data_IF_857798546760
#
_entry.id   IF_857798546760
#
_cell.length_a   1.000
_cell.length_b   1.000
_cell.length_c   1.000
_cell.angle_alpha   90.00
_cell.angle_beta   90.00
_cell.angle_gamma   90.00
#
_symmetry.space_group_name_H-M   'P 1'
#
loop_
_entity.id
_entity.type
_entity.pdbx_description
1 polymer ?
#
# COMPACT_ATOMS: atom_id res chain seq x y z
N UNK A 1 55.82 -8.76 -44.51
CA UNK A 1 55.57 -8.12 -43.43
C UNK A 1 53.88 -8.27 -44.29
N UNK A 2 53.35 -9.13 -43.24
CA UNK A 2 51.85 -8.84 -43.09
C UNK A 2 51.64 -10.26 -41.51
N UNK A 3 51.06 -9.31 -40.38
CA UNK A 3 50.95 -9.88 -39.40
C UNK A 3 49.43 -10.68 -39.83
N UNK A 4 49.18 -11.07 -39.19
CA UNK A 4 47.44 -12.35 -38.91
C UNK A 4 47.04 -11.18 -37.47
N UNK A 5 45.91 -10.91 -37.57
CA UNK A 5 45.26 -10.36 -36.57
C UNK A 5 44.39 -10.76 -36.34
N UNK A 6 44.29 -12.16 -35.59
CA UNK A 6 42.96 -13.01 -34.52
C UNK A 6 42.13 -12.05 -33.87
N UNK A 7 40.70 -11.90 -33.61
CA UNK A 7 40.22 -11.17 -33.35
C UNK A 7 39.73 -12.04 -31.92
N UNK A 8 40.46 -12.06 -30.78
CA UNK A 8 39.38 -13.03 -29.63
C UNK A 8 38.56 -12.18 -29.32
N UNK A 9 37.02 -12.83 -29.45
CA UNK A 9 36.09 -12.30 -29.13
C UNK A 9 35.95 -12.88 -27.13
N UNK A 10 36.35 -12.35 -26.57
CA UNK A 10 35.91 -12.43 -25.53
C UNK A 10 34.74 -12.09 -24.86
N UNK A 11 34.20 -13.69 -24.77
CA UNK A 11 32.66 -13.63 -24.20
C UNK A 11 32.50 -13.32 -22.61
N UNK A 12 32.27 -12.13 -22.57
CA UNK A 12 32.29 -11.74 -20.64
C UNK A 12 30.64 -12.95 -20.19
N UNK A 13 31.33 -13.67 -19.41
CA UNK A 13 31.08 -14.54 -18.68
C UNK A 13 30.46 -13.61 -17.49
N UNK A 14 29.03 -13.09 -17.39
CA UNK A 14 28.35 -12.82 -16.20
C UNK A 14 28.69 -13.95 -15.47
N UNK A 15 29.34 -13.31 -14.03
CA UNK A 15 29.55 -14.71 -13.08
C UNK A 15 28.67 -14.13 -12.02
N UNK A 16 27.49 -14.86 -12.83
CA UNK A 16 25.76 -14.88 -11.46
C UNK A 16 26.74 -15.71 -10.21
N UNK A 17 26.60 -14.98 -9.07
CA UNK A 17 26.60 -15.92 -7.71
C UNK A 17 25.69 -16.87 -7.55
N UNK A 18 25.67 -17.24 -6.16
CA UNK A 18 24.97 -18.57 -5.73
C UNK A 18 23.28 -18.26 -6.51
N UNK A 19 22.81 -19.03 -7.30
CA UNK A 19 21.41 -18.87 -8.11
C UNK A 19 20.43 -18.19 -7.81
N UNK A 20 20.23 -18.38 -5.94
CA UNK A 20 19.51 -17.50 -5.95
C UNK A 20 19.62 -16.31 -5.78
N UNK A 21 20.71 -15.63 -5.65
CA UNK A 21 21.32 -13.85 -5.77
C UNK A 21 20.68 -13.31 -6.59
N UNK A 22 20.83 -14.05 -7.86
CA UNK A 22 20.63 -13.89 -9.79
C UNK A 22 19.24 -14.01 -9.49
N UNK A 23 18.44 -14.90 -9.42
CA UNK A 23 16.74 -14.61 -9.24
C UNK A 23 16.08 -13.60 -8.58
N UNK A 24 16.44 -13.13 -7.25
CA UNK A 24 16.24 -12.07 -6.68
C UNK A 24 16.28 -11.13 -7.25
N UNK A 25 17.38 -10.66 -8.05
CA UNK A 25 17.91 -9.39 -8.67
C UNK A 25 16.59 -9.30 -9.93
N UNK A 26 16.46 -10.23 -10.54
CA UNK A 26 15.56 -10.17 -11.96
C UNK A 26 14.41 -9.76 -11.34
N UNK A 27 13.88 -10.37 -9.93
CA UNK A 27 12.47 -10.06 -10.24
C UNK A 27 12.23 -8.95 -9.14
N UNK A 28 13.35 -8.34 -8.16
CA UNK A 28 13.26 -6.79 -7.69
C UNK A 28 13.38 -6.11 -9.22
N UNK A 29 13.84 -6.50 -10.59
CA UNK A 29 14.33 -5.56 -11.46
C UNK A 29 12.53 -5.81 -12.26
N UNK A 30 11.81 -6.49 -12.29
CA UNK A 30 10.73 -6.75 -12.57
C UNK A 30 9.47 -5.59 -12.26
N UNK A 31 10.00 -6.00 -10.44
CA UNK A 31 8.91 -4.43 -10.09
C UNK A 31 9.70 -3.49 -9.89
N UNK A 32 10.47 -3.17 -10.47
CA UNK A 32 10.91 -1.80 -10.73
C UNK A 32 10.51 -1.01 -11.82
N UNK A 33 10.91 -1.85 -12.81
CA UNK A 33 10.14 -1.85 -13.89
C UNK A 33 8.68 -1.27 -13.98
N UNK A 34 8.16 -2.58 -13.34
CA UNK A 34 6.56 -2.46 -12.84
C UNK A 34 6.11 -1.09 -12.58
N UNK A 35 6.58 -0.53 -11.61
CA UNK A 35 6.59 0.76 -10.78
C UNK A 35 6.21 1.72 -11.87
N UNK A 36 7.98 2.09 -12.60
CA UNK A 36 8.35 2.53 -13.73
C UNK A 36 7.17 2.83 -14.88
N UNK A 37 6.44 1.62 -15.09
CA UNK A 37 5.57 1.63 -16.30
C UNK A 37 4.29 1.49 -15.94
N UNK A 38 3.66 2.02 -14.17
CA UNK A 38 2.54 2.13 -14.19
C UNK A 38 2.09 3.21 -13.53
N UNK A 39 3.34 3.75 -12.33
CA UNK A 39 2.90 4.86 -11.80
C UNK A 39 2.68 6.64 -13.05
N UNK A 40 2.19 7.11 -12.15
CA UNK A 40 1.68 8.91 -12.66
C UNK A 40 2.33 10.08 -12.05
N UNK A 41 3.02 9.64 -11.22
CA UNK A 41 4.01 10.27 -10.39
C UNK A 41 5.83 10.30 -10.87
N UNK A 42 5.84 10.06 -11.77
CA UNK A 42 7.07 10.14 -12.76
C UNK A 42 6.88 11.59 -13.19
N UNK A 43 8.45 12.34 -12.86
CA UNK A 43 8.76 13.89 -13.26
C UNK A 43 8.99 13.52 -13.96
N UNK A 44 9.39 12.57 -15.47
CA UNK A 44 9.24 12.84 -16.97
C UNK A 44 8.05 13.17 -17.74
N UNK A 45 6.93 12.47 -16.78
CA UNK A 45 5.61 13.07 -17.70
C UNK A 45 5.34 14.88 -17.49
N UNK A 46 4.17 14.72 -18.68
CA UNK A 46 3.62 16.13 -18.63
C UNK A 46 2.90 16.20 -17.74
N UNK A 47 2.61 17.40 -17.36
CA UNK A 47 1.26 17.66 -16.59
C UNK A 47 0.33 17.08 -16.66
N UNK A 48 -0.82 16.43 -16.08
CA UNK A 48 -1.63 15.22 -15.96
C UNK A 48 -2.57 16.10 -14.97
N UNK A 49 -4.24 15.42 -15.68
CA UNK A 49 -5.90 15.76 -14.96
C UNK A 49 -6.30 14.12 -14.57
N UNK A 50 -6.34 14.01 -14.06
CA UNK A 50 -7.03 12.67 -13.25
C UNK A 50 -8.42 12.75 -12.74
N UNK A 51 -9.28 12.16 -13.27
CA UNK A 51 -10.78 12.03 -12.18
C UNK A 51 -11.36 11.10 -11.89
N UNK A 52 -11.27 10.15 -11.06
CA UNK A 52 -12.16 9.08 -10.90
C UNK A 52 -13.49 9.42 -10.09
N UNK A 53 -14.46 8.01 -10.60
CA UNK A 53 -15.48 8.05 -9.96
C UNK A 53 -15.46 6.79 -9.20
N UNK A 54 -15.94 6.94 -7.69
CA UNK A 54 -15.85 6.01 -7.16
C UNK A 54 -17.11 4.91 -6.13
N UNK A 55 -16.77 4.11 -5.83
CA UNK A 55 -18.45 3.85 -5.34
C UNK A 55 -17.38 2.34 -3.71
N UNK A 56 -18.18 2.92 -2.99
CA UNK A 56 -17.75 2.22 -1.26
C UNK A 56 -18.86 1.11 -1.30
N UNK A 57 -18.57 0.06 -0.62
CA UNK A 57 -19.37 -0.81 0.06
C UNK A 57 -19.33 -1.23 1.12
N UNK A 58 -20.08 -1.78 2.22
CA UNK A 58 -20.69 -2.35 3.23
C UNK A 58 -20.21 -3.41 3.79
N UNK A 59 -19.95 -3.87 4.85
CA UNK A 59 -19.68 -5.45 5.25
C UNK A 59 -20.83 -6.64 4.37
N UNK A 60 -21.73 -6.15 4.35
CA UNK A 60 -22.87 -7.19 3.35
C UNK A 60 -22.59 -6.91 2.01
N UNK A 61 -21.75 -6.40 1.24
CA UNK A 61 -21.69 -5.76 -0.21
C UNK A 61 -22.98 -4.87 -0.96
N UNK A 62 -22.95 -4.30 0.39
CA UNK A 62 -24.42 -3.23 -0.46
C UNK A 62 -23.41 -1.94 -0.95
N UNK A 63 -24.48 -1.42 -1.60
CA UNK A 63 -23.52 -0.11 -2.15
C UNK A 63 -23.90 1.13 -0.51
N UNK A 64 -22.53 1.72 -0.38
CA UNK A 64 -22.81 2.64 1.04
C UNK A 64 -22.73 4.09 0.69
N UNK A 65 -22.02 4.55 -0.28
CA UNK A 65 -21.99 5.39 -0.95
C UNK A 65 -20.90 5.97 -1.99
N UNK A 66 -21.09 7.16 -2.87
CA UNK A 66 -19.90 7.22 -4.27
C UNK A 66 -19.52 8.79 -3.91
N UNK A 67 -18.86 8.86 -4.88
CA UNK A 67 -18.49 10.06 -4.64
C UNK A 67 -17.13 10.39 -6.09
N UNK A 68 -16.16 11.55 -5.87
CA UNK A 68 -15.02 11.57 -6.96
C UNK A 68 -13.79 11.95 -6.32
N UNK A 69 -12.65 11.67 -6.88
CA UNK A 69 -11.31 11.76 -6.70
C UNK A 69 -10.97 12.88 -7.87
N UNK A 70 -10.58 13.71 -7.65
CA UNK A 70 -9.70 14.39 -8.89
C UNK A 70 -8.41 14.89 -8.59
N UNK A 71 -7.19 14.33 -9.32
CA UNK A 71 -6.23 15.19 -9.09
C UNK A 71 -5.61 15.57 -9.99
N UNK A 72 -4.47 16.84 -10.23
CA UNK A 72 -3.82 17.17 -10.93
C UNK A 72 -2.44 17.28 -10.44
N UNK A 73 -1.57 17.26 -11.23
CA UNK A 73 -0.04 16.61 -11.02
C UNK A 73 0.34 17.21 -11.68
N UNK A 74 2.24 17.92 -11.66
CA UNK A 74 2.72 18.46 -12.02
C UNK A 74 4.18 18.65 -11.65
N UNK A 75 5.25 17.84 -11.44
CA UNK A 75 6.72 17.79 -11.52
C UNK A 75 7.07 17.77 -9.82
N UNK A 76 5.89 17.16 -9.12
CA UNK A 76 5.98 16.88 -7.48
C UNK A 76 4.59 17.79 -7.08
N UNK A 77 4.52 18.93 -8.11
CA UNK A 77 3.33 19.33 -7.07
C UNK A 77 1.87 18.67 -7.02
N UNK A 78 1.04 18.85 -6.23
CA UNK A 78 -0.43 18.15 -6.94
C UNK A 78 -2.02 18.93 -5.92
N UNK A 79 -2.40 19.18 -6.19
CA UNK A 79 -3.68 19.20 -6.07
C UNK A 79 -4.71 18.24 -6.08
N UNK A 80 -5.36 17.46 -5.40
CA UNK A 80 -6.15 16.77 -5.33
C UNK A 80 -7.32 17.07 -4.39
N UNK A 81 -8.61 17.01 -5.10
CA UNK A 81 -9.99 17.21 -4.84
C UNK A 81 -10.57 16.28 -4.38
N UNK A 82 -11.41 15.43 -2.86
CA UNK A 82 -12.71 14.72 -2.74
C UNK A 82 -13.51 14.98 -2.88
N UNK A 83 -14.56 14.42 -3.24
CA UNK A 83 -16.00 14.61 -2.55
C UNK A 83 -16.93 13.83 -3.00
N UNK A 84 -17.48 13.91 -1.64
CA UNK A 84 -18.74 13.28 -1.38
C UNK A 84 -19.72 12.83 -0.40
N UNK A 85 -20.48 12.22 0.14
CA UNK A 85 -21.38 12.49 1.42
C UNK A 85 -20.83 12.50 2.55
N UNK A 86 -19.93 12.02 2.93
CA UNK A 86 -19.30 11.82 3.80
C UNK A 86 -18.22 12.60 4.07
N UNK A 87 -17.30 12.78 3.28
CA UNK A 87 -15.98 13.51 2.87
C UNK A 87 -16.24 14.28 1.54
N UNK A 88 -15.64 15.57 2.05
CA UNK A 88 -15.06 16.62 1.07
C UNK A 88 -13.51 17.32 1.71
N UNK A 89 -12.72 17.51 1.02
CA UNK A 89 -11.22 18.17 0.76
C UNK A 89 -10.99 18.57 -0.37
N UNK A 90 -10.05 19.48 -0.21
CA UNK A 90 -8.62 19.51 -1.21
C UNK A 90 -7.17 20.00 -0.51
N UNK A 91 -6.80 19.15 -1.07
CA UNK A 91 -5.30 18.76 -0.70
C UNK A 91 -4.40 19.59 -1.67
N UNK A 92 -3.29 20.21 -1.34
CA UNK A 92 -2.45 20.47 -2.16
C UNK A 92 -0.96 20.17 -1.69
N UNK A 93 -0.52 19.71 -2.32
CA UNK A 93 1.11 19.60 -2.23
C UNK A 93 1.84 20.53 -3.17
N UNK A 94 2.96 21.17 -2.07
CA UNK A 94 4.10 21.62 -2.93
C UNK A 94 5.14 21.39 -2.25
N UNK A 95 6.30 21.13 -3.05
CA UNK A 95 7.64 20.64 -2.89
C UNK A 95 7.30 19.13 -1.62
N UNK A 96 7.54 19.54 -0.13
CA UNK A 96 7.69 18.50 0.94
C UNK A 96 6.38 19.38 1.75
N UNK A 97 5.52 20.78 1.11
CA UNK A 97 4.46 21.07 2.46
C UNK A 97 3.27 20.55 1.96
N UNK A 98 2.34 20.18 2.84
CA UNK A 98 0.76 19.78 2.33
C UNK A 98 0.06 20.60 2.91
N UNK A 99 -1.03 21.05 2.49
CA UNK A 99 -1.97 22.11 2.47
C UNK A 99 -3.49 21.17 2.52
N UNK A 100 -4.16 21.49 3.56
CA UNK A 100 -5.64 20.77 3.58
C UNK A 100 -6.48 21.80 3.89
N UNK A 101 -7.67 21.54 3.18
CA UNK A 101 -8.79 22.16 3.83
C UNK A 101 -9.05 22.40 5.73
N UNK A 102 -9.27 23.48 5.59
CA UNK A 102 -9.28 23.65 6.70
C UNK A 102 -10.17 22.52 8.15
N UNK A 103 -9.71 22.22 9.31
CA UNK A 103 -10.45 21.27 10.35
C UNK A 103 -10.69 20.25 9.83
N UNK A 104 -10.15 19.99 7.92
CA UNK A 104 -10.32 18.20 7.46
C UNK A 104 -9.48 17.91 7.77
N UNK A 105 -10.04 16.24 7.88
CA UNK A 105 -8.83 15.23 8.43
C UNK A 105 -8.28 14.44 7.25
N UNK A 106 -7.18 13.53 7.11
CA UNK A 106 -7.06 13.11 5.74
C UNK A 106 -8.06 12.53 5.28
N UNK A 107 -7.49 12.11 4.03
CA UNK A 107 -8.71 11.25 2.95
C UNK A 107 -8.91 9.67 3.99
N UNK A 108 -10.11 8.95 3.89
CA UNK A 108 -9.78 7.81 4.31
C UNK A 108 -9.39 7.25 3.97
N UNK A 109 -8.91 5.96 4.54
CA UNK A 109 -8.10 4.72 3.73
C UNK A 109 -8.38 4.00 2.24
N UNK A 110 -10.02 3.51 2.37
CA UNK A 110 -10.07 3.66 0.67
C UNK A 110 -10.13 4.31 0.02
N UNK A 111 -10.40 5.71 -0.26
CA UNK A 111 -10.09 6.89 -0.89
C UNK A 111 -8.69 6.92 -1.52
N UNK A 112 -7.87 6.67 -0.85
CA UNK A 112 -6.30 6.80 -1.07
C UNK A 112 -5.82 5.43 -1.49
N UNK A 113 -5.94 4.38 -1.40
CA UNK A 113 -6.54 3.48 -1.46
C UNK A 113 -6.79 3.36 -2.91
N UNK A 114 -7.67 3.56 -3.66
CA UNK A 114 -8.29 3.79 -4.61
C UNK A 114 -7.49 4.55 -5.47
N UNK A 115 -7.06 6.50 -5.03
CA UNK A 115 -6.32 7.00 -5.79
C UNK A 115 -4.81 6.27 -6.41
N UNK A 116 -3.74 5.41 -5.28
CA UNK A 116 -3.10 4.66 -5.30
C UNK A 116 -2.73 3.67 -6.43
N UNK A 117 -3.77 2.98 -6.57
CA UNK A 117 -4.07 1.79 -7.35
C UNK A 117 -3.88 2.56 -9.10
N UNK A 118 -4.12 4.03 -9.41
CA UNK A 118 -3.89 4.58 -10.36
C UNK A 118 -2.82 5.61 -10.46
N UNK A 119 -1.96 6.58 -9.44
CA UNK A 119 -1.15 7.09 -9.58
C UNK A 119 0.23 6.23 -8.89
N UNK A 120 0.61 5.65 -7.91
CA UNK A 120 1.66 5.05 -7.39
C UNK A 120 1.02 3.41 -7.18
N UNK A 121 0.73 2.57 -7.89
CA UNK A 121 0.37 1.10 -7.67
C UNK A 121 1.28 0.31 -7.33
N UNK A 122 2.55 0.77 -6.89
CA UNK A 122 3.39 -0.48 -6.76
C UNK A 122 4.46 0.32 -4.85
N UNK A 123 4.96 -0.47 -4.70
CA UNK A 123 5.86 -0.08 -3.22
C UNK A 123 7.29 1.25 -3.66
N UNK A 124 7.07 1.62 -2.21
CA UNK A 124 8.67 2.56 -3.21
C UNK A 124 10.11 1.60 -3.21
N UNK A 125 10.78 2.56 -4.09
CA UNK A 125 11.71 1.54 -4.27
C UNK A 125 12.69 1.14 -3.79
N UNK A 126 13.14 2.05 -2.59
CA UNK A 126 13.52 1.31 -0.77
C UNK A 126 13.21 0.34 -0.73
N UNK A 127 11.86 0.30 -0.42
CA UNK A 127 11.34 -1.14 -0.27
C UNK A 127 11.22 -2.26 -0.67
N UNK A 128 10.76 -1.91 -2.05
CA UNK A 128 11.34 -2.88 -3.54
C UNK A 128 12.75 -3.51 -3.20
N UNK A 129 14.06 -2.94 -2.73
CA UNK A 129 14.96 -3.12 -2.84
C UNK A 129 15.57 -3.59 -1.57
N UNK A 130 15.07 -3.09 -0.41
CA UNK A 130 15.43 -3.92 0.84
C UNK A 130 14.50 -5.03 1.14
N UNK A 131 13.40 -5.35 0.44
CA UNK A 131 12.72 -7.22 0.02
C UNK A 131 13.94 -8.38 -0.06
N UNK A 132 13.10 -9.78 0.14
CA UNK A 132 13.62 -10.66 -0.47
C UNK A 132 12.39 -10.57 -0.82
N UNK A 133 12.36 -10.84 -2.51
CA UNK A 133 11.55 -11.28 -3.49
C UNK A 133 11.18 -12.74 -3.38
N UNK A 134 9.87 -13.07 -3.18
CA UNK A 134 9.09 -14.39 -3.70
C UNK A 134 8.38 -14.44 -4.71
N UNK A 135 8.73 -15.62 -5.54
CA UNK A 135 7.77 -15.48 -6.79
C UNK A 135 6.85 -16.67 -6.69
N UNK A 136 5.76 -16.16 -7.04
CA UNK A 136 4.48 -17.50 -7.05
C UNK A 136 3.50 -17.32 -8.06
N UNK A 137 3.10 -18.61 -8.80
CA UNK A 137 2.09 -18.06 -9.90
C UNK A 137 0.82 -18.29 -9.36
N UNK A 138 -0.28 -17.11 -9.31
CA UNK A 138 -1.35 -17.37 -9.07
C UNK A 138 -2.40 -17.13 -10.43
N UNK A 139 -3.44 -17.69 -10.11
CA UNK A 139 -4.62 -17.88 -11.23
C UNK A 139 -5.89 -16.52 -11.17
N UNK A 140 -6.09 -15.81 -11.72
CA UNK A 140 -6.70 -14.79 -12.16
C UNK A 140 -8.13 -15.50 -12.83
N UNK A 141 -8.90 -15.55 -12.85
CA UNK A 141 -10.07 -16.31 -13.76
C UNK A 141 -9.25 -17.43 -14.51
N UNK A 142 -8.62 -16.91 -16.16
CA UNK A 142 -8.30 -17.97 -17.10
C UNK A 142 -6.23 -18.25 -16.83
N UNK A 143 -6.34 -16.56 -16.39
CA UNK A 143 -4.46 -16.12 -16.33
C UNK A 143 -3.80 -16.13 -15.17
N UNK A 144 -2.66 -16.80 -15.85
CA UNK A 144 -1.89 -17.10 -14.48
C UNK A 144 -0.87 -15.61 -14.58
N UNK A 145 -0.68 -15.22 -13.19
CA UNK A 145 0.27 -14.23 -13.43
C UNK A 145 1.14 -14.60 -11.93
N UNK A 146 2.65 -13.73 -12.75
CA UNK A 146 3.57 -14.27 -11.72
C UNK A 146 3.47 -13.13 -10.63
N UNK A 147 3.29 -13.65 -9.04
CA UNK A 147 3.07 -12.44 -8.38
C UNK A 147 4.59 -13.09 -7.28
N UNK A 148 4.76 -11.65 -7.11
CA UNK A 148 6.13 -11.26 -6.68
C UNK A 148 5.90 -10.31 -5.02
N UNK A 149 6.17 -11.26 -4.22
CA UNK A 149 6.02 -10.89 -2.48
C UNK A 149 7.14 -10.51 -1.99
N UNK A 150 7.26 -9.28 -1.74
CA UNK A 150 8.39 -8.28 -0.68
C UNK A 150 8.61 -9.07 0.63
N UNK A 151 8.96 -10.37 0.58
CA UNK A 151 9.12 -11.03 1.89
C UNK A 151 10.04 -10.19 2.61
N UNK A 152 9.77 -10.32 4.05
CA UNK A 152 10.75 -10.31 4.80
C UNK A 152 11.11 -11.34 6.14
N UNK A 153 11.97 -12.70 6.11
CA UNK A 153 12.02 -13.22 6.83
C UNK A 153 11.85 -13.15 7.86
N UNK A 154 10.91 -14.15 8.47
CA UNK A 154 10.69 -14.45 10.03
C UNK A 154 11.15 -15.57 10.70
N UNK A 155 11.41 -15.76 11.68
CA UNK A 155 12.12 -17.03 12.73
C UNK A 155 11.04 -17.89 12.44
N UNK A 156 10.01 -18.00 12.65
CA UNK A 156 9.00 -19.07 12.93
C UNK A 156 8.20 -19.18 11.35
N UNK A 157 8.24 -18.29 10.25
CA UNK A 157 7.35 -18.36 9.62
C UNK A 157 8.34 -18.83 8.26
N UNK A 158 8.15 -20.49 7.97
CA UNK A 158 9.09 -20.71 6.29
C UNK A 158 8.55 -20.32 4.92
N UNK A 159 7.05 -19.76 5.58
CA UNK A 159 6.07 -19.77 3.81
C UNK A 159 4.83 -19.42 4.50
N UNK A 160 5.71 -18.28 4.32
CA UNK A 160 4.22 -16.55 4.88
C UNK A 160 3.19 -16.77 3.28
N UNK A 161 1.97 -16.92 4.19
CA UNK A 161 1.32 -16.58 2.85
C UNK A 161 0.92 -15.43 1.78
N UNK A 162 0.63 -15.31 0.64
CA UNK A 162 -0.01 -14.27 0.13
C UNK A 162 -0.48 -13.25 0.61
N UNK A 163 -0.06 -12.01 0.03
CA UNK A 163 -0.51 -10.92 1.35
C UNK A 163 -0.29 -10.50 2.42
N UNK A 164 0.76 -11.61 3.10
CA UNK A 164 0.99 -11.39 4.65
C UNK A 164 1.94 -9.88 4.10
N UNK A 165 3.14 -9.77 2.84
CA UNK A 165 3.61 -9.11 2.88
C UNK A 165 2.95 -8.37 1.18
N UNK A 166 3.34 -7.18 1.40
CA UNK A 166 3.05 -6.30 0.08
C UNK A 166 3.23 -7.49 -1.45
N UNK A 167 2.32 -8.12 -2.33
CA UNK A 167 2.23 -8.73 -3.21
C UNK A 167 2.11 -8.19 -4.12
N UNK A 168 2.74 -8.18 -5.43
CA UNK A 168 2.40 -7.73 -6.56
C UNK A 168 2.06 -8.54 -7.94
N UNK A 169 1.31 -8.89 -8.55
CA UNK A 169 0.60 -9.82 -9.47
C UNK A 169 1.20 -9.17 -11.09
N UNK A 170 1.88 -8.99 -11.80
CA UNK A 170 2.23 -9.38 -13.49
C UNK A 170 1.55 -10.06 -13.95
N UNK A 171 1.65 -9.32 -15.42
CA UNK A 171 1.14 -10.56 -16.34
C UNK A 171 3.09 -11.14 -16.64
N UNK A 172 2.97 -13.08 -16.99
CA UNK A 172 4.04 -13.55 -16.70
C UNK A 172 5.07 -12.97 -17.36
N UNK A 173 4.72 -12.29 -19.24
CA UNK A 173 5.73 -12.24 -19.92
C UNK A 173 5.87 -10.54 -20.19
N UNK A 174 5.12 -9.39 -19.50
CA UNK A 174 5.32 -8.33 -19.23
C UNK A 174 5.31 -7.58 -17.54
N UNK A 175 6.25 -6.46 -17.71
CA UNK A 175 5.90 -5.80 -16.47
C UNK A 175 5.10 -4.98 -15.88
N UNK A 176 3.52 -5.70 -16.55
CA UNK A 176 2.25 -5.00 -16.11
C UNK A 176 1.49 -5.63 -15.34
N UNK A 177 1.15 -4.60 -14.05
CA UNK A 177 0.71 -5.01 -13.06
C UNK A 177 -0.97 -5.34 -13.02
N UNK A 178 -1.75 -6.28 -12.70
CA UNK A 178 -2.94 -6.80 -13.35
C UNK A 178 -3.12 -6.57 -11.17
N UNK A 179 -2.85 -7.41 -10.58
CA UNK A 179 -3.64 -7.66 -9.11
C UNK A 179 -2.09 -7.12 -8.17
N UNK A 180 -2.93 -6.77 -6.45
CA UNK A 180 -1.93 -6.78 -5.65
C UNK A 180 -2.39 -7.20 -4.29
N UNK A 181 -1.87 -7.45 -3.24
CA UNK A 181 -2.41 -7.87 -1.99
C UNK A 181 -1.58 -7.34 -0.63
N UNK A 182 -2.53 -7.35 0.21
CA UNK A 182 -1.19 -6.93 1.59
C UNK A 182 -2.42 -6.65 2.12
N UNK A 183 -1.98 -6.45 3.70
CA UNK A 183 -2.56 -7.13 4.88
C UNK A 183 -3.36 -8.13 4.96
N UNK A 184 -2.49 -9.43 4.74
CA UNK A 184 -2.95 -10.91 4.67
C UNK A 184 -4.20 -10.89 2.87
N UNK A 185 -5.39 -10.47 3.86
CA UNK A 185 -6.90 -10.50 3.09
C UNK A 185 -7.06 -9.64 1.90
N UNK A 186 -6.15 -8.50 1.56
CA UNK A 186 -6.94 -7.36 1.01
C UNK A 186 -6.52 -7.85 -0.14
N UNK A 187 -6.93 -7.73 -1.35
CA UNK A 187 -6.98 -7.26 -2.54
C UNK A 187 -7.52 -6.50 -3.94
N UNK A 188 -6.59 -5.77 -4.43
CA UNK A 188 -7.03 -4.79 -5.70
C UNK A 188 -6.49 -5.47 -6.77
N UNK A 189 -7.81 -4.82 -7.34
CA UNK A 189 -7.28 -5.90 -8.66
C UNK A 189 -7.75 -4.68 -9.95
N UNK A 190 -6.76 -4.71 -11.04
CA UNK A 190 -6.56 -3.53 -12.03
C UNK A 190 -7.48 -4.41 -13.09
N UNK A 191 -8.68 -4.24 -13.25
CA UNK A 191 -9.32 -5.38 -14.57
C UNK A 191 -9.52 -4.75 -15.69
N UNK A 192 -9.23 -3.74 -15.97
CA UNK A 192 -9.08 -2.79 -17.61
C UNK A 192 -7.78 -2.28 -17.14
N UNK A 193 -6.89 -2.28 -18.20
CA UNK A 193 -5.59 -1.30 -18.23
C UNK A 193 -5.57 -0.44 -19.28
N UNK A 194 -5.43 0.80 -19.18
CA UNK A 194 -5.32 2.05 -20.86
C UNK A 194 -3.87 1.92 -20.30
N UNK A 195 -3.45 2.88 -21.55
CA UNK A 195 -2.91 3.48 -21.69
C UNK A 195 -2.47 4.99 -21.54
N UNK A 196 -1.23 5.88 -20.68
CA UNK A 196 -1.25 7.32 -21.06
C UNK A 196 -0.04 7.46 -20.96
N UNK A 197 0.11 8.64 -21.81
CA UNK A 197 2.25 8.93 -21.91
C UNK A 197 3.55 7.70 -21.68
N UNK A 198 2.70 6.76 -21.97
CA UNK A 198 3.38 5.69 -21.83
C UNK A 198 3.40 4.61 -21.10
N UNK A 199 2.64 4.77 -20.15
CA UNK A 199 2.28 4.61 -18.91
C UNK A 199 1.35 3.16 -18.44
N UNK A 200 1.09 1.70 -18.08
CA UNK A 200 0.24 1.25 -18.09
C UNK A 200 -0.87 1.50 -17.11
N UNK A 201 -2.07 2.42 -17.25
CA UNK A 201 -2.82 2.88 -15.82
C UNK A 201 -4.21 2.15 -15.91
N UNK A 202 -4.56 1.69 -14.30
CA UNK A 202 -5.70 0.97 -14.27
C UNK A 202 -7.23 2.19 -14.33
N UNK A 203 -7.99 1.86 -15.62
CA UNK A 203 -8.94 2.20 -15.92
C UNK A 203 -10.10 1.64 -15.08
N UNK A 204 -9.90 0.47 -14.48
CA UNK A 204 -11.06 0.08 -13.58
C UNK A 204 -10.65 -0.81 -12.22
N UNK A 205 -11.05 -0.44 -11.05
CA UNK A 205 -10.27 -0.83 -10.19
C UNK A 205 -10.90 -1.63 -8.90
N UNK A 206 -10.80 -2.66 -8.53
CA UNK A 206 -11.73 -3.37 -7.40
C UNK A 206 -10.77 -3.61 -6.45
N UNK A 207 -11.56 -2.68 -5.40
CA UNK A 207 -10.72 -3.45 -3.73
C UNK A 207 -11.76 -4.39 -3.30
N UNK A 208 -10.73 -5.46 -2.57
CA UNK A 208 -11.87 -6.29 -1.78
C UNK A 208 -11.02 -6.78 -0.40
N UNK A 209 -11.68 -6.77 0.73
CA UNK A 209 -11.09 -7.97 2.15
C UNK A 209 -11.48 -9.64 1.69
N UNK A 210 -11.30 -10.33 1.75
CA UNK A 210 -11.80 -11.70 2.14
C UNK A 210 -12.88 -11.93 0.70
N UNK A 211 -13.08 -11.34 -0.47
CA UNK A 211 -13.45 -11.40 -1.42
C UNK A 211 -14.87 -10.67 -1.15
N UNK A 212 -15.14 -9.84 -0.21
CA UNK A 212 -15.87 -8.71 -0.29
C UNK A 212 -15.09 -7.59 -0.54
N UNK A 213 -16.25 -7.32 -1.49
CA UNK A 213 -15.97 -6.14 -2.57
C UNK A 213 -16.36 -4.48 -1.45
N UNK A 214 -15.05 -4.06 -1.23
CA UNK A 214 -15.42 -2.91 -0.47
C UNK A 214 -15.10 -1.73 -1.07
N UNK A 215 -14.83 -1.30 -2.27
CA UNK A 215 -14.36 -0.18 -3.29
C UNK A 215 -14.67 -0.24 -5.09
N UNK A 216 -15.19 0.30 -5.29
CA UNK A 216 -14.83 0.39 -6.85
C UNK A 216 -14.17 1.73 -7.34
N UNK A 217 -13.35 1.83 -8.51
CA UNK A 217 -13.59 3.29 -9.22
C UNK A 217 -12.94 3.01 -10.68
N UNK A 218 -14.09 3.61 -10.95
CA UNK A 218 -13.90 3.91 -12.63
C UNK A 218 -12.99 5.45 -12.94
N UNK A 219 -11.67 5.28 -13.78
CA UNK A 219 -11.27 6.60 -14.52
C UNK A 219 -11.95 7.15 -15.40
N UNK A 220 -12.19 8.29 -14.78
CA UNK A 220 -13.51 8.61 -16.08
C UNK A 220 -12.68 9.68 -16.97
N UNK A 221 -11.49 10.58 -16.54
CA UNK A 221 -10.74 11.69 -17.51
C UNK A 221 -9.22 10.96 -16.67
N UNK A 222 -8.31 11.03 -17.81
CA UNK A 222 -7.33 10.97 -17.58
C UNK A 222 -6.52 11.76 -18.52
N UNK A 223 -5.71 12.93 -18.90
CA UNK A 223 -5.62 13.93 -19.97
C UNK A 223 -3.98 14.63 -19.41
N UNK A 224 -3.46 14.91 -20.55
CA UNK A 224 -2.67 16.36 -20.10
C UNK A 224 -3.14 17.23 -20.05
N UNK A 225 -2.73 18.07 -18.91
CA UNK A 225 -3.07 19.44 -18.35
C UNK A 225 -1.98 20.56 -18.73
N UNK A 226 -2.63 21.66 -18.79
CA UNK A 226 -1.50 22.63 -18.70
C UNK A 226 -1.63 23.78 -17.38
N UNK A 227 -0.89 23.48 -16.54
CA UNK A 227 -1.41 24.41 -15.22
C UNK A 227 -1.04 25.86 -15.26
N UNK A 228 -1.84 26.57 -14.61
CA UNK A 228 -1.70 28.23 -14.77
C UNK A 228 -0.28 28.47 -13.56
N UNK A 229 0.76 29.38 -12.86
CA UNK A 229 1.62 29.62 -12.45
C UNK A 229 1.11 29.25 -10.84
N UNK A 230 -0.41 29.89 -10.90
CA UNK A 230 -1.18 29.80 -9.48
C UNK A 230 -2.10 28.88 -8.88
N UNK A 231 -2.13 27.83 -9.94
CA UNK A 231 -2.94 26.60 -9.82
C UNK A 231 -3.16 25.45 -8.55
N UNK A 232 -1.11 25.12 -8.37
CA UNK A 232 -0.94 25.06 -7.07
C UNK A 232 -0.95 26.08 -6.06
N UNK A 233 -1.04 27.42 -6.18
CA UNK A 233 -1.11 28.03 -4.92
C UNK A 233 -2.35 27.46 -3.84
N UNK A 234 -1.87 27.65 -2.62
CA UNK A 234 -2.92 27.33 -1.45
C UNK A 234 -3.78 28.67 -1.24
N UNK A 235 -5.34 28.42 -1.22
CA UNK A 235 -5.99 29.41 -0.73
C UNK A 235 -6.04 29.90 0.78
N UNK A 236 -6.84 30.62 1.00
CA UNK A 236 -7.32 31.05 2.59
C UNK A 236 -8.01 29.93 2.99
N UNK A 237 -8.62 29.21 2.57
CA UNK A 237 -9.48 27.90 2.87
C UNK A 237 -8.40 26.82 3.40
N UNK A 238 -7.19 26.72 3.05
CA UNK A 238 -6.10 26.17 3.55
C UNK A 238 -5.69 25.99 4.85
N UNK A 239 -5.01 25.17 5.47
CA UNK A 239 -4.04 24.91 6.61
C UNK A 239 -2.85 24.00 5.93
N UNK A 240 -1.65 24.37 6.63
CA UNK A 240 -0.34 23.36 6.44
C UNK A 240 -0.63 22.33 7.45
N UNK A 241 -0.50 21.17 6.95
CA UNK A 241 -0.45 19.68 7.59
C UNK A 241 1.24 19.80 7.86
N UNK A 242 1.14 18.86 9.52
CA UNK A 242 1.86 18.28 9.48
C UNK A 242 2.41 16.55 8.62
N UNK A 243 3.09 16.73 8.14
CA UNK A 243 3.11 15.62 7.35
C UNK A 243 4.16 14.20 7.57
N UNK A 244 4.84 15.07 8.70
CA UNK A 244 5.90 13.80 9.33
C UNK A 244 5.28 13.03 10.80
N UNK A 245 5.19 11.71 10.54
CA UNK A 245 4.96 10.44 11.30
C UNK A 245 5.91 10.74 12.83
N UNK A 246 5.37 10.90 14.11
CA UNK A 246 6.32 10.74 14.91
C UNK A 246 6.32 9.87 15.31
N UNK A 247 7.90 8.85 15.96
CA UNK A 247 7.96 7.97 17.14
C UNK A 247 6.97 7.61 17.92
N UNK A 248 5.95 7.58 18.30
CA UNK A 248 5.39 7.52 19.98
C UNK A 248 5.58 5.61 20.46
N UNK A 249 5.92 5.75 21.74
CA UNK A 249 6.23 4.15 22.32
C UNK A 249 4.42 3.63 22.19
N UNK A 250 4.47 2.22 22.07
CA UNK A 250 2.97 1.40 21.95
C UNK A 250 2.49 1.16 22.91
N UNK A 251 2.89 1.43 24.33
CA UNK A 251 2.23 1.67 25.41
C UNK A 251 1.60 2.92 25.84
N UNK A 252 1.90 3.95 24.88
CA UNK A 252 1.33 5.16 24.98
C UNK A 252 -0.17 5.54 24.17
N UNK A 253 0.28 4.70 23.02
CA UNK A 253 -1.00 4.67 22.25
C UNK A 253 -1.74 3.59 22.61
N UNK A 254 -1.49 2.41 23.16
CA UNK A 254 -2.63 1.04 23.11
C UNK A 254 -3.38 1.86 24.65
N UNK A 255 -3.57 3.39 24.88
CA UNK A 255 -4.13 3.65 25.75
C UNK A 255 -5.22 4.77 25.50
N UNK A 256 -4.95 5.73 24.14
CA UNK A 256 -5.94 6.19 22.85
C UNK A 256 -6.68 5.39 22.44
N UNK A 257 -6.77 3.84 22.48
CA UNK A 257 -7.99 2.89 21.38
C UNK A 257 -9.09 3.33 21.78
N UNK A 258 -9.91 3.87 21.11
CA UNK A 258 -11.42 4.13 20.68
C UNK A 258 -12.63 3.18 20.62
N UNK A 259 -11.92 2.39 19.49
CA UNK A 259 -12.66 1.34 19.15
C UNK A 259 -12.17 0.22 18.82
N UNK A 260 -12.51 -1.16 18.78
CA UNK A 260 -11.12 -2.23 18.11
C UNK A 260 -12.08 -3.45 17.68
N UNK A 261 -11.77 -4.53 17.03
CA UNK A 261 -11.99 -5.47 17.14
C UNK A 261 -10.89 -6.76 17.63
N UNK A 262 -11.51 -7.36 18.45
CA UNK A 262 -10.54 -8.00 18.66
C UNK A 262 -10.30 -9.14 17.92
N UNK A 263 -8.82 -9.93 17.59
CA UNK A 263 -8.07 -10.56 16.76
C UNK A 263 -9.30 -11.72 17.10
N UNK A 264 -9.33 -12.58 15.98
CA UNK A 264 -9.58 -13.98 16.34
C UNK A 264 -8.45 -15.09 15.96
N UNK A 265 -8.36 -16.07 17.32
CA UNK A 265 -7.61 -17.09 17.06
C UNK A 265 -7.91 -17.78 16.30
N UNK A 266 -6.95 -18.37 15.50
CA UNK A 266 -7.03 -19.26 14.66
C UNK A 266 -7.18 -20.80 14.87
N UNK A 267 -7.74 -21.79 14.45
CA UNK A 267 -8.39 -22.80 15.16
C UNK A 267 -7.26 -24.07 14.64
N UNK A 268 -6.04 -23.31 13.84
CA UNK A 268 -5.43 -24.40 13.45
C UNK A 268 -3.75 -24.33 14.78
N UNK A 269 -3.77 -22.45 15.19
CA UNK A 269 -2.84 -22.52 15.98
C UNK A 269 -3.61 -22.88 17.16
N UNK A 270 -4.54 -23.15 17.76
CA UNK A 270 -5.63 -23.64 18.73
C UNK A 270 -4.93 -25.18 18.97
N UNK A 271 -4.98 -25.58 17.96
CA UNK A 271 -4.97 -27.22 17.82
C UNK A 271 -3.63 -27.77 18.47
N UNK A 272 -2.50 -26.46 17.35
CA UNK A 272 -0.83 -27.08 17.45
C UNK A 272 -0.43 -26.25 18.69
N UNK A 273 -1.36 -25.77 19.92
CA UNK A 273 -0.66 -24.86 20.68
C UNK A 273 0.10 -23.56 20.71
N UNK A 274 0.17 -22.84 19.59
CA UNK A 274 1.08 -21.72 19.28
C UNK A 274 0.42 -20.79 19.42
N UNK A 275 1.32 -20.11 20.47
CA UNK A 275 0.64 -19.21 20.94
C UNK A 275 1.84 -17.93 21.00
N UNK A 276 1.91 -16.72 21.33
CA UNK A 276 2.91 -15.87 21.86
C UNK A 276 2.44 -14.06 21.28
N UNK A 277 3.57 -13.19 20.82
CA UNK A 277 3.05 -11.84 20.59
C UNK A 277 3.40 -11.92 19.06
N UNK A 278 2.64 -10.93 18.65
CA UNK A 278 2.62 -10.65 17.00
C UNK A 278 3.21 -8.90 16.93
N UNK A 279 4.19 -9.00 16.45
CA UNK A 279 4.71 -7.49 16.64
C UNK A 279 4.31 -6.70 15.13
N UNK A 280 3.61 -5.99 14.95
CA UNK A 280 3.35 -4.88 14.14
C UNK A 280 3.87 -3.59 13.87
N UNK A 281 4.64 -3.23 12.84
CA UNK A 281 5.34 -1.51 12.78
C UNK A 281 3.61 -1.08 11.76
N UNK A 282 3.17 -0.58 13.13
CA UNK A 282 2.09 0.78 12.88
C UNK A 282 2.24 2.21 12.35
N UNK A 283 1.59 2.82 11.18
CA UNK A 283 1.73 4.15 11.20
C UNK A 283 0.34 4.56 11.42
N UNK A 284 -0.11 5.12 12.11
CA UNK A 284 -1.69 5.48 12.73
C UNK A 284 -1.46 6.97 12.43
N UNK A 285 -2.57 7.91 11.31
CA UNK A 285 -2.67 8.67 10.65
C UNK A 285 -3.25 9.73 11.58
N UNK A 286 -3.37 11.36 11.38
CA UNK A 286 -3.71 12.18 12.18
C UNK A 286 -5.31 12.28 12.79
N UNK A 287 -6.32 11.42 11.68
CA UNK A 287 -7.27 10.74 11.90
C UNK A 287 -8.06 9.98 13.22
N UNK A 288 -6.66 9.16 13.34
CA UNK A 288 -6.85 7.83 14.32
C UNK A 288 -6.57 6.83 13.84
N UNK A 289 -6.59 6.68 12.47
CA UNK A 289 -6.54 5.29 11.60
C UNK A 289 -5.50 4.66 11.36
N UNK A 290 -5.41 3.05 11.37
CA UNK A 290 -3.85 2.67 10.90
C UNK A 290 -4.09 3.12 9.32
N UNK A 291 -3.04 4.20 8.66
CA UNK A 291 -2.82 4.13 7.58
C UNK A 291 -1.73 3.10 6.86
N UNK A 292 -0.74 2.50 7.85
CA UNK A 292 0.15 1.66 6.86
C UNK A 292 0.45 0.21 7.98
N UNK A 293 0.47 -0.72 7.92
CA UNK A 293 0.67 -2.02 8.93
C UNK A 293 1.44 -2.62 8.34
N UNK A 294 2.67 -3.70 9.18
CA UNK A 294 3.61 -4.32 8.70
C UNK A 294 3.92 -5.47 9.32
N UNK A 295 3.95 -6.33 9.78
CA UNK A 295 4.40 -7.98 10.14
C UNK A 295 5.86 -7.50 10.59
N UNK A 296 6.77 -7.45 11.99
CA UNK A 296 7.81 -7.13 12.78
C UNK A 296 8.22 -8.72 12.58
N UNK A 297 7.55 -9.33 13.05
CA UNK A 297 7.72 -11.09 13.54
C UNK A 297 6.41 -11.07 13.72
N UNK A 298 6.35 -13.07 14.13
CA UNK A 298 5.28 -13.35 14.47
C UNK A 298 5.61 -15.18 14.72
N UNK A 299 4.97 -15.63 15.89
CA UNK A 299 4.66 -17.21 15.82
C UNK A 299 4.41 -17.85 14.91
N UNK A 300 3.49 -17.79 14.06
CA UNK A 300 2.81 -17.94 12.84
C UNK A 300 2.45 -17.27 11.86
N UNK A 301 2.52 -17.28 10.67
CA UNK A 301 1.59 -17.01 9.64
C UNK A 301 -0.09 -16.38 9.80
N UNK A 302 -0.48 -17.15 10.42
CA UNK A 302 -2.30 -17.43 10.67
C UNK A 302 -2.01 -16.25 11.49
N UNK A 303 -1.58 -16.28 12.81
CA UNK A 303 -1.67 -15.58 13.89
C UNK A 303 -1.18 -14.04 13.65
N UNK A 304 -0.31 -13.88 12.53
CA UNK A 304 -0.34 -12.99 11.97
C UNK A 304 -0.91 -12.11 11.39
N UNK A 305 -1.98 -12.69 10.22
CA UNK A 305 -2.74 -12.24 9.34
C UNK A 305 -3.88 -12.37 10.43
N UNK A 306 -4.53 -12.96 11.53
CA UNK A 306 -5.45 -12.56 12.29
C UNK A 306 -5.05 -11.45 12.72
N UNK A 307 -3.81 -10.51 13.58
CA UNK A 307 -3.71 -9.87 14.02
C UNK A 307 -3.66 -8.68 12.86
N UNK A 308 -3.48 -8.77 11.38
CA UNK A 308 -3.79 -7.73 10.37
C UNK A 308 -4.82 -7.34 10.17
N UNK A 309 -5.80 -8.37 10.04
CA UNK A 309 -7.24 -8.29 9.72
C UNK A 309 -7.54 -7.35 10.75
N UNK A 310 -7.14 -7.46 12.49
CA UNK A 310 -8.10 -7.22 13.79
C UNK A 310 -7.27 -5.67 14.20
N UNK A 311 -5.88 -5.47 13.65
CA UNK A 311 -5.49 -4.16 14.00
C UNK A 311 -5.73 -3.03 12.87
N UNK A 312 -5.88 -3.28 11.70
CA UNK A 312 -6.17 -2.67 10.56
C UNK A 312 -7.36 -1.74 10.89
N UNK A 313 -8.50 -2.35 11.43
CA UNK A 313 -9.73 -1.55 11.93
C UNK A 313 -9.81 -0.96 12.98
N UNK A 314 -8.30 -0.96 13.95
CA UNK A 314 -8.79 -0.15 15.31
C UNK A 314 -8.56 1.30 15.06
N UNK A 315 -9.22 1.90 15.46
CA UNK A 315 -9.60 3.45 16.21
C UNK A 315 -9.13 4.08 16.98
N UNK A 316 -7.65 4.96 17.19
CA UNK A 316 -7.21 5.46 18.01
C UNK A 316 -7.77 7.24 18.29
N UNK A 317 -7.51 7.25 19.13
CA UNK A 317 -7.78 8.88 19.68
C UNK A 317 -6.78 9.80 18.96
N UNK A 318 -7.03 10.70 17.85
CA UNK A 318 -5.96 11.59 17.14
C UNK A 318 -4.62 12.24 18.29
N UNK A 319 -3.50 11.82 17.80
CA UNK A 319 -2.72 12.25 18.78
C UNK A 319 -2.06 13.65 17.98
N UNK A 320 -1.64 14.02 19.55
CA UNK A 320 -1.98 15.81 19.39
C UNK A 320 -0.53 16.42 19.26
N UNK A 321 -0.25 16.99 18.34
CA UNK A 321 1.47 17.67 18.83
C UNK A 321 0.91 19.11 19.41
N UNK A 322 1.48 20.00 20.15
CA UNK A 322 0.83 21.37 19.90
C UNK A 322 -0.64 21.70 19.95
N UNK A 323 -1.80 20.67 20.80
CA UNK A 323 -3.11 21.05 20.26
C UNK A 323 -3.53 20.56 18.66
N UNK A 324 -2.62 20.53 17.65
CA UNK A 324 -3.04 19.67 16.53
C UNK A 324 -3.05 18.12 16.05
N UNK A 325 -4.26 17.26 15.89
CA UNK A 325 -3.55 16.58 15.06
C UNK A 325 -2.47 15.87 14.18
N UNK A 326 -1.75 14.59 14.73
CA UNK A 326 -0.66 14.19 14.07
C UNK A 326 -0.77 12.93 13.58
N UNK A 327 0.19 12.62 12.55
CA UNK A 327 0.36 11.07 12.48
C UNK A 327 1.45 10.45 13.38
N UNK A 328 1.51 9.16 13.32
CA UNK A 328 2.42 8.35 14.57
C UNK A 328 2.97 6.96 14.47
N UNK A 329 3.75 6.30 13.80
CA UNK A 329 4.68 5.67 14.06
C UNK A 329 4.98 5.06 15.17
N UNK A 330 4.34 3.56 15.16
CA UNK A 330 4.91 3.09 17.11
C UNK A 330 4.42 1.20 16.65
N UNK A 331 4.39 0.70 17.36
CA UNK A 331 5.21 -0.96 17.42
C UNK A 331 3.38 -1.21 18.18
N UNK A 332 2.41 -2.13 17.80
CA UNK A 332 1.80 -2.55 17.77
C UNK A 332 1.87 -3.92 18.33
N UNK A 333 1.75 -4.29 19.69
CA UNK A 333 1.66 -6.51 19.86
C UNK A 333 0.42 -6.73 20.42
N UNK A 334 0.31 -7.58 19.42
CA UNK A 334 -0.71 -8.19 19.50
C UNK A 334 -0.68 -9.76 20.44
N UNK A 335 -1.18 -10.12 21.77
CA UNK A 335 -0.98 -11.30 22.35
C UNK A 335 -1.70 -12.53 22.13
N UNK A 336 -1.52 -13.20 22.04
CA UNK A 336 -2.15 -15.05 21.70
C UNK A 336 -1.40 -15.64 22.75
N UNK A 337 -2.51 -15.82 23.94
CA UNK A 337 -2.57 -16.81 25.05
C UNK A 337 -3.26 -17.81 25.04
N UNK A 338 -3.84 -19.18 25.19
CA UNK A 338 -4.20 -19.81 26.07
C UNK A 338 -5.43 -19.23 26.79
N UNK A 339 -6.59 -19.58 26.70
CA UNK A 339 -7.52 -19.44 27.88
C UNK A 339 -8.85 -18.99 27.37
N UNK A 340 -9.88 -19.13 28.21
CA UNK A 340 -11.45 -19.46 28.02
C UNK A 340 -12.14 -17.90 27.74
N UNK A 341 -11.19 -16.84 28.40
CA UNK A 341 -11.68 -15.42 28.37
C UNK A 341 -10.71 -14.39 28.37
N UNK A 342 -9.30 -14.80 27.80
CA UNK A 342 -8.34 -13.52 28.13
C UNK A 342 -7.61 -13.99 26.87
N UNK A 343 -8.29 -13.57 25.81
CA UNK A 343 -7.42 -13.63 24.61
C UNK A 343 -6.22 -12.62 24.32
N UNK A 344 -6.37 -10.93 24.91
CA UNK A 344 -5.29 -10.35 24.41
C UNK A 344 -4.82 -9.53 25.78
N UNK A 345 -3.79 -9.29 26.07
CA UNK A 345 -3.52 -8.33 27.04
C UNK A 345 -2.32 -7.61 26.63
N UNK A 346 -1.99 -6.16 26.87
CA UNK A 346 -0.87 -5.72 25.56
C UNK A 346 -0.14 -5.31 26.75
N UNK A 347 1.43 -5.75 26.15
CA UNK A 347 2.16 -5.08 26.97
C UNK A 347 2.56 -3.65 27.24
N UNK A 348 2.96 -3.19 27.91
CA UNK A 348 2.88 -1.43 28.62
C UNK A 348 4.17 -1.26 28.36
#
# INVERSE_FOLDING_TARGET
MSKLMAWAAVAALLVCGPLGRCADKALTQRLLNAAQGSSLDDPALKPWHLKLTFQLYDKKGAAAEGGTIEEWWSAGDDKRIYTSRSYSSTDIRRDKDVYRTKSQLPAPYLLDRLRDEVVHPLAADAEINDSVPDLRVLTLGKTNLDCIMLDHPMTNVGYPPVGLFPTFCLDRDKDRLRDSYRYGLENSARNTIGTFQGKGIAVEIVVSQDRVIEAKAHVDTLAVFAPDAHFFEPDDSLETQDSKARPVSGGVIAGNIVSKIDPVYPEVDKQSHTQGQVHLNAEIGADGRIRQLSVIDAPSSTLAISALIAVRQWVYKPYLLNGRPCSVNTTVTVNYIPGPNRAYEFSQ
#
